data_IF_530733484855
#
_entry.id   IF_530733484855
#
_cell.length_a   1.000
_cell.length_b   1.000
_cell.length_c   1.000
_cell.angle_alpha   90.00
_cell.angle_beta   90.00
_cell.angle_gamma   90.00
#
_symmetry.space_group_name_H-M   'P 1'
#
loop_
_entity.id
_entity.type
_entity.pdbx_description
1 polymer ?
#
# COMPACT_ATOMS: atom_id res chain seq x y z
N UNK A 1 2.59 12.16 -5.37
CA UNK A 1 4.00 11.32 -4.84
C UNK A 1 3.47 10.43 -5.43
N UNK A 2 4.30 9.21 -5.77
CA UNK A 2 3.65 8.13 -6.00
C UNK A 2 3.00 7.26 -4.81
N UNK A 3 2.03 6.98 -4.83
CA UNK A 3 1.59 5.54 -4.21
C UNK A 3 1.65 4.78 -4.38
N UNK A 4 2.90 4.29 -4.59
CA UNK A 4 3.85 2.82 -4.94
C UNK A 4 4.96 2.25 -4.31
N UNK A 5 4.76 1.27 -4.14
CA UNK A 5 6.31 0.78 -3.53
C UNK A 5 6.55 -0.59 -4.18
N UNK A 6 8.08 -1.66 -4.70
CA UNK A 6 8.62 -2.43 -4.68
C UNK A 6 9.04 -3.30 -3.64
N UNK A 7 8.85 -4.75 -3.78
CA UNK A 7 9.53 -5.35 -2.84
C UNK A 7 8.83 -6.83 -2.89
N UNK A 8 9.05 -7.30 -1.59
CA UNK A 8 8.95 -9.30 -1.54
C UNK A 8 7.25 -9.50 -1.67
N UNK A 9 6.69 -10.27 -1.86
CA UNK A 9 5.23 -10.98 -1.79
C UNK A 9 5.00 -12.70 -1.56
N UNK A 10 3.71 -13.02 -1.92
CA UNK A 10 4.03 -14.80 -2.14
C UNK A 10 4.85 -15.51 -2.37
N UNK A 11 5.51 -16.18 -2.47
CA UNK A 11 6.66 -16.79 -2.73
C UNK A 11 7.81 -15.71 -2.83
N UNK A 12 9.02 -16.49 -3.46
CA UNK A 12 10.55 -15.80 -3.50
C UNK A 12 10.31 -15.11 -4.99
N UNK A 13 8.91 -14.18 -5.28
CA UNK A 13 9.19 -13.52 -5.90
C UNK A 13 8.84 -11.38 -5.36
N UNK A 14 9.39 -11.10 -6.52
CA UNK A 14 9.53 -9.31 -6.17
C UNK A 14 7.86 -8.84 -7.20
N UNK A 15 7.33 -7.68 -6.48
CA UNK A 15 5.99 -7.40 -6.70
C UNK A 15 5.68 -5.82 -6.58
N UNK A 16 5.07 -5.56 -7.63
CA UNK A 16 4.83 -3.95 -7.42
C UNK A 16 3.75 -3.72 -7.06
N UNK A 17 3.54 -2.84 -5.71
CA UNK A 17 2.46 -2.41 -5.48
C UNK A 17 1.83 -1.32 -5.39
N UNK A 18 0.59 -1.00 -6.11
CA UNK A 18 -0.35 0.05 -6.67
C UNK A 18 -0.87 0.75 -5.52
N UNK A 19 -1.16 1.68 -5.35
CA UNK A 19 -2.13 2.41 -3.78
C UNK A 19 -3.37 3.49 -4.32
N UNK A 20 -4.55 2.41 -4.45
CA UNK A 20 -5.56 3.53 -4.36
C UNK A 20 -6.32 3.92 -3.25
N UNK A 21 -5.53 4.79 -2.65
CA UNK A 21 -5.48 5.03 -1.34
C UNK A 21 -5.49 6.36 -0.35
N UNK A 22 -5.31 7.08 -1.69
CA UNK A 22 -5.37 8.50 -1.55
C UNK A 22 -7.18 9.38 -1.35
N UNK A 23 -7.84 9.72 -0.56
CA UNK A 23 -8.98 10.30 -0.23
C UNK A 23 -9.27 11.69 0.41
N UNK A 24 -8.57 12.84 0.69
CA UNK A 24 -8.75 13.94 1.10
C UNK A 24 -9.44 14.75 1.51
N UNK A 25 -10.97 14.02 0.67
CA UNK A 25 -12.35 14.57 0.90
C UNK A 25 -13.02 13.38 1.96
N UNK A 26 -12.33 12.21 2.05
CA UNK A 26 -12.48 11.28 3.40
C UNK A 26 -13.84 10.66 2.85
N UNK A 27 -14.19 10.59 1.31
CA UNK A 27 -15.29 9.81 0.75
C UNK A 27 -15.74 8.42 0.78
N UNK A 28 -14.13 7.71 0.72
CA UNK A 28 -14.54 6.27 0.71
C UNK A 28 -14.21 5.49 1.79
N UNK A 29 -15.17 4.74 2.00
CA UNK A 29 -15.30 3.92 3.11
C UNK A 29 -14.03 2.53 3.24
N UNK A 30 -13.65 2.15 2.08
CA UNK A 30 -12.01 1.58 2.27
C UNK A 30 -11.35 1.91 0.83
N UNK A 31 -10.26 1.25 0.77
CA UNK A 31 -8.84 1.50 0.04
C UNK A 31 -8.39 0.32 -0.29
N UNK A 32 -7.61 0.61 -1.45
CA UNK A 32 -7.26 -0.68 -2.49
C UNK A 32 -5.74 -0.77 -2.64
N UNK A 33 -5.05 -1.77 -2.09
CA UNK A 33 -3.54 -1.99 -2.89
C UNK A 33 -3.49 -3.03 -3.81
N UNK A 34 -3.46 -2.49 -5.10
CA UNK A 34 -3.44 -3.34 -6.32
C UNK A 34 -1.56 -3.94 -5.99
N UNK A 35 -1.36 -5.90 -6.04
CA UNK A 35 -0.16 -6.35 -6.49
C UNK A 35 -0.12 -7.67 -7.38
N UNK A 36 0.72 -6.82 -8.40
CA UNK A 36 1.44 -7.01 -9.41
C UNK A 36 2.83 -8.06 -9.62
N UNK A 37 3.40 -9.57 -9.88
CA UNK A 37 3.98 -9.69 -9.78
C UNK A 37 5.04 -8.84 -10.65
N UNK A 38 6.28 -8.29 -10.24
CA UNK A 38 7.51 -7.38 -11.18
C UNK A 38 7.86 -7.87 -12.75
N UNK A 39 7.31 -7.79 -13.97
CA UNK A 39 7.45 -7.71 -15.13
C UNK A 39 9.12 -8.32 -15.54
N UNK A 40 9.47 -9.16 -16.13
CA UNK A 40 11.09 -9.16 -16.60
C UNK A 40 10.80 -8.83 -17.83
N UNK A 41 11.60 -7.48 -17.95
CA UNK A 41 11.76 -6.59 -19.48
C UNK A 41 13.12 -6.35 -19.98
N UNK A 42 12.83 -6.66 -21.08
CA UNK A 42 14.41 -6.21 -21.60
C UNK A 42 14.20 -5.09 -22.50
N UNK A 43 15.01 -4.04 -21.47
CA UNK A 43 14.89 -2.76 -21.72
C UNK A 43 15.95 -2.39 -23.13
N UNK A 44 16.14 -3.14 -24.26
CA UNK A 44 16.82 -2.90 -25.24
C UNK A 44 15.86 -1.91 -26.49
N UNK A 45 14.69 -1.92 -26.14
CA UNK A 45 13.95 -1.60 -26.56
C UNK A 45 12.50 -0.87 -25.62
N UNK A 46 11.36 0.68 -26.32
CA UNK A 46 10.10 0.41 -25.62
C UNK A 46 10.05 -0.56 -25.39
N UNK A 47 9.26 -1.05 -23.88
CA UNK A 47 8.22 -2.70 -23.89
C UNK A 47 7.10 -2.06 -23.18
N UNK A 48 6.04 -2.46 -24.50
CA UNK A 48 4.48 -2.19 -23.56
C UNK A 48 4.49 -3.77 -22.69
N UNK A 49 4.24 -3.98 -21.77
CA UNK A 49 3.90 -6.02 -21.21
C UNK A 49 2.20 -5.34 -20.45
N UNK A 50 1.50 -6.45 -20.83
CA UNK A 50 -0.10 -7.03 -20.65
C UNK A 50 0.39 -7.51 -19.12
N UNK A 51 -0.19 -6.79 -18.05
CA UNK A 51 -0.25 -7.73 -16.99
C UNK A 51 -1.92 -8.41 -16.72
N UNK A 52 -1.83 -9.26 -16.86
CA UNK A 52 -2.78 -10.35 -16.82
C UNK A 52 -3.24 -10.79 -15.58
N UNK A 53 -2.66 -10.51 -14.21
CA UNK A 53 -3.32 -11.32 -13.05
C UNK A 53 -2.33 -9.88 -12.36
N UNK A 54 -3.75 -9.85 -11.49
CA UNK A 54 -3.33 -8.79 -10.43
C UNK A 54 -4.03 -8.78 -8.93
N UNK A 55 -3.33 -9.05 -8.03
CA UNK A 55 -4.29 -9.14 -6.52
C UNK A 55 -4.69 -8.05 -6.26
N UNK A 56 -5.99 -8.19 -5.60
CA UNK A 56 -6.94 -6.69 -5.37
C UNK A 56 -6.44 -6.76 -3.42
N UNK A 57 -6.16 -5.98 -2.84
CA UNK A 57 -5.39 -5.68 -1.65
C UNK A 57 -6.90 -4.87 -1.13
N UNK A 58 -8.20 -5.29 -0.55
CA UNK A 58 -9.03 -4.35 -0.15
C UNK A 58 -8.71 -4.24 1.44
N UNK A 59 -8.67 -2.70 1.59
CA UNK A 59 -8.64 -2.82 3.44
C UNK A 59 -9.39 -1.34 3.80
N UNK A 60 -9.79 -0.80 5.31
CA UNK A 60 -9.75 -0.27 5.70
C UNK A 60 -8.70 -0.05 7.19
N UNK A 61 -9.21 1.42 7.43
CA UNK A 61 -8.54 1.72 8.88
C UNK A 61 -9.38 1.52 9.71
N UNK A 62 -9.04 1.32 10.89
CA UNK A 62 -9.45 1.13 12.70
C UNK A 62 -10.58 1.98 12.67
N UNK A 63 -9.51 3.48 13.00
CA UNK A 63 -10.23 4.60 13.14
C UNK A 63 -11.43 5.63 12.23
N UNK A 64 -11.32 4.84 11.04
CA UNK A 64 -12.34 5.45 10.03
C UNK A 64 -11.96 5.83 8.43
N UNK A 65 -12.33 7.04 7.92
CA UNK A 65 -11.94 7.55 6.86
C UNK A 65 -10.82 8.15 6.88
N UNK A 66 -9.73 8.42 6.03
CA UNK A 66 -8.84 9.02 6.48
C UNK A 66 -7.90 8.88 5.23
N UNK A 67 -7.25 10.24 4.80
CA UNK A 67 -6.43 10.16 3.55
C UNK A 67 -5.26 9.53 4.02
N UNK A 68 -4.35 8.38 3.03
CA UNK A 68 -3.92 7.66 2.84
C UNK A 68 -2.55 7.70 1.63
N UNK A 69 -1.36 8.51 1.73
CA UNK A 69 -0.55 9.00 1.02
C UNK A 69 0.72 8.11 1.04
N UNK A 70 0.92 7.19 1.56
CA UNK A 70 2.41 6.36 1.06
C UNK A 70 1.83 4.88 1.80
N UNK A 71 2.83 3.91 1.04
CA UNK A 71 2.85 2.72 0.97
C UNK A 71 4.25 2.08 1.18
N UNK A 72 4.45 1.29 2.05
CA UNK A 72 5.91 0.43 2.01
C UNK A 72 5.46 -0.61 2.19
N UNK A 73 6.58 -1.70 1.80
CA UNK A 73 6.62 -3.12 2.05
C UNK A 73 8.04 -3.71 2.94
N UNK A 74 7.46 -4.13 4.17
CA UNK A 74 9.01 -4.78 4.83
C UNK A 74 9.65 -6.01 4.09
N UNK A 75 11.03 -6.07 3.41
CA UNK A 75 11.56 -6.91 3.02
C UNK A 75 11.62 -8.40 3.73
N UNK A 76 11.87 -7.86 5.20
CA UNK A 76 11.74 -9.31 5.61
C UNK A 76 10.14 -10.00 6.34
N UNK A 77 9.03 -9.43 6.87
CA UNK A 77 8.08 -10.12 6.98
C UNK A 77 6.79 -9.94 5.71
N UNK A 78 7.22 -9.15 4.89
CA UNK A 78 6.46 -9.03 3.67
C UNK A 78 4.93 -8.38 4.05
N UNK A 79 5.01 -7.25 5.06
CA UNK A 79 3.65 -6.65 5.59
C UNK A 79 3.72 -5.56 5.48
N UNK A 80 2.50 -4.66 4.56
CA UNK A 80 2.26 -3.64 4.09
C UNK A 80 2.19 -2.81 5.16
N UNK A 81 2.61 -1.29 5.38
CA UNK A 81 2.68 -0.75 5.78
C UNK A 81 1.86 0.67 5.09
N UNK A 82 1.21 1.41 5.40
CA UNK A 82 0.18 2.30 4.97
C UNK A 82 0.18 4.02 6.09
N UNK A 83 0.67 5.09 5.47
CA UNK A 83 0.88 6.73 6.32
C UNK A 83 -0.40 7.06 6.10
N UNK A 84 -1.23 7.53 7.28
CA UNK A 84 -2.26 8.47 6.64
C UNK A 84 -1.97 10.14 7.47
N UNK A 85 -2.51 10.72 6.80
CA UNK A 85 -2.57 11.78 7.52
C UNK A 85 -3.84 12.67 7.85
N UNK A 86 -3.99 13.17 8.88
CA UNK A 86 -4.87 13.84 9.03
C UNK A 86 -5.02 15.28 9.81
N UNK A 87 -3.82 15.64 10.29
CA UNK A 87 -3.46 17.20 10.41
C UNK A 87 -1.68 16.80 10.31
N UNK A 88 -1.88 18.48 10.20
CA UNK A 88 -0.13 18.98 9.69
C UNK A 88 0.67 18.48 10.44
N UNK A 89 0.95 18.13 11.52
CA UNK A 89 1.70 17.85 12.75
C UNK A 89 1.93 16.07 12.81
N UNK A 90 0.97 15.16 12.82
CA UNK A 90 0.92 13.71 13.25
C UNK A 90 0.52 12.75 11.68
N UNK A 91 1.49 11.82 11.63
CA UNK A 91 1.78 10.85 10.83
C UNK A 91 0.83 9.63 11.96
N UNK A 92 -0.07 9.00 11.24
CA UNK A 92 -0.16 7.41 11.86
C UNK A 92 0.16 6.50 10.82
N UNK A 93 0.60 5.41 11.01
CA UNK A 93 1.45 4.13 10.80
C UNK A 93 0.42 2.90 11.15
N UNK A 94 -0.36 2.38 9.64
CA UNK A 94 -0.66 1.28 10.21
C UNK A 94 -0.41 0.41 9.36
N UNK A 95 -0.67 -1.36 9.46
CA UNK A 95 0.20 -2.27 8.95
C UNK A 95 -1.18 -3.02 8.88
N UNK A 96 -0.50 -3.83 6.98
CA UNK A 96 -1.47 -4.99 7.01
C UNK A 96 -0.54 -6.30 7.26
N UNK A 97 -0.78 -7.24 8.17
CA UNK A 97 0.16 -8.17 8.27
C UNK A 97 -0.10 -9.32 6.92
N UNK A 98 1.32 -9.91 6.48
CA UNK A 98 1.42 -10.83 5.35
C UNK A 98 1.01 -11.89 6.36
N UNK A 99 -0.13 -13.06 5.91
CA UNK A 99 -0.47 -13.28 4.34
C UNK A 99 -1.59 -11.75 4.33
N UNK A 100 -1.63 -10.92 3.09
CA UNK A 100 -2.94 -9.56 3.17
C UNK A 100 -3.68 -10.38 2.03
N UNK A 101 -5.09 -10.52 2.50
CA UNK A 101 -6.15 -11.34 1.83
C UNK A 101 -6.36 -10.59 0.19
N UNK A 102 -7.03 -11.04 -0.45
CA UNK A 102 -6.80 -10.43 -2.02
C UNK A 102 -8.14 -10.86 -2.43
N UNK A 103 -8.97 -11.28 -1.20
CA UNK A 103 -10.77 -11.91 -1.94
C UNK A 103 -11.82 -10.57 -0.70
N UNK A 104 -10.98 -10.62 0.94
CA UNK A 104 -11.71 -10.30 1.63
C UNK A 104 -11.56 -8.61 2.28
N UNK A 105 -11.98 -7.94 2.80
CA UNK A 105 -11.90 -6.85 3.63
C UNK A 105 -11.33 -7.08 4.62
N UNK A 106 -9.66 -6.46 4.72
CA UNK A 106 -8.90 -5.77 5.70
C UNK A 106 -8.90 -5.02 6.76
N UNK A 107 -8.63 -5.05 7.80
CA UNK A 107 -8.90 -3.86 8.64
C UNK A 107 -7.46 -3.81 9.06
N UNK A 108 -6.85 -2.55 9.09
CA UNK A 108 -5.47 -2.53 8.98
C UNK A 108 -5.57 -2.30 10.89
N UNK A 109 -4.20 -2.51 11.36
CA UNK A 109 -3.75 -2.31 12.54
C UNK A 109 -3.00 -1.27 12.67
N UNK A 110 -3.29 -0.24 13.47
CA UNK A 110 -2.57 0.72 14.07
C UNK A 110 -1.48 0.50 14.78
N UNK A 111 -0.03 1.24 14.40
CA UNK A 111 1.02 0.60 14.25
C UNK A 111 1.42 1.87 15.54
N UNK A 112 1.64 3.49 15.04
CA UNK A 112 2.31 4.32 15.55
C UNK A 112 1.83 5.72 15.28
N UNK A 113 2.04 6.75 16.15
CA UNK A 113 1.91 7.97 15.39
C UNK A 113 3.64 8.61 15.30
N UNK A 114 3.72 9.29 14.30
CA UNK A 114 5.07 9.25 13.88
C UNK A 114 4.94 11.19 14.22
N UNK A 115 5.61 11.37 15.30
CA UNK A 115 5.64 13.16 15.16
C UNK A 115 6.10 14.18 14.26
N UNK A 116 5.86 14.58 13.62
CA UNK A 116 6.84 15.40 12.56
C UNK A 116 7.03 16.60 13.15
N UNK A 117 8.30 17.24 13.32
CA UNK A 117 8.77 18.82 13.89
C UNK A 117 8.34 19.45 12.98
N UNK A 118 7.75 20.51 12.97
CA UNK A 118 7.59 21.63 11.88
C UNK A 118 8.78 21.83 12.19
N UNK A 119 9.88 23.03 10.79
CA UNK A 119 10.95 23.85 11.23
C UNK A 119 10.15 25.25 11.22
#
# INVERSE_FOLDING_TARGET
MGRYCCGPGPGEKTYIYVGEIGDNAAKFDYKYIYRLEEPKLDLSSPVEVDVTTIDSIKFQLPDGKRDTEAIMVDPLTKDLYVFSKREKEEIHVYVLPFPQSTTTLVTARFVMKLAVPLP
#
